data_IF_387256308411
#
_entry.id   IF_387256308411
#
_cell.length_a   1.000
_cell.length_b   1.000
_cell.length_c   1.000
_cell.angle_alpha   90.00
_cell.angle_beta   90.00
_cell.angle_gamma   90.00
#
_symmetry.space_group_name_H-M   'P 1'
#
loop_
_entity.id
_entity.type
_entity.pdbx_description
1 polymer ?
#
# COMPACT_ATOMS: atom_id res chain seq x y z
N UNK A 1 5.68 -14.02 -13.17
CA UNK A 1 4.78 -14.22 -14.51
C UNK A 1 4.37 -15.45 -14.89
N UNK A 2 3.18 -16.14 -14.89
CA UNK A 2 2.76 -17.45 -15.84
C UNK A 2 3.21 -16.74 -17.36
N UNK A 3 3.79 -17.62 -17.76
CA UNK A 3 4.41 -17.59 -19.46
C UNK A 3 3.55 -18.74 -20.07
N UNK A 4 3.36 -19.66 -19.69
CA UNK A 4 2.47 -20.73 -20.63
C UNK A 4 1.43 -21.65 -19.45
N UNK A 5 0.02 -21.80 -20.26
CA UNK A 5 -0.50 -22.97 -19.75
C UNK A 5 -0.62 -24.06 -20.50
N UNK A 6 -0.21 -25.70 -20.54
CA UNK A 6 -0.32 -26.58 -21.14
C UNK A 6 -1.15 -28.08 -20.36
N UNK A 7 -2.28 -27.97 -20.48
CA UNK A 7 -3.63 -28.85 -19.60
C UNK A 7 -3.42 -28.82 -18.52
N UNK A 8 -2.48 -29.90 -17.30
CA UNK A 8 -2.73 -28.93 -16.07
C UNK A 8 -1.40 -28.71 -15.40
N UNK A 9 -0.51 -28.48 -16.83
CA UNK A 9 1.00 -27.46 -16.14
C UNK A 9 1.05 -26.15 -16.56
N UNK A 10 1.58 -25.36 -15.38
CA UNK A 10 1.53 -23.85 -15.40
C UNK A 10 3.29 -24.00 -15.23
N UNK A 11 3.60 -22.69 -16.79
CA UNK A 11 4.65 -22.17 -16.52
C UNK A 11 4.72 -20.87 -16.00
N UNK A 12 5.93 -20.55 -15.14
CA UNK A 12 6.40 -19.48 -14.20
C UNK A 12 7.78 -18.86 -14.68
N UNK A 13 7.52 -17.69 -14.91
CA UNK A 13 8.88 -17.27 -14.70
C UNK A 13 9.25 -15.86 -13.53
N UNK A 14 10.08 -16.35 -12.88
CA UNK A 14 10.93 -15.42 -11.78
C UNK A 14 10.69 -14.11 -12.57
N UNK A 15 10.16 -13.01 -11.58
CA UNK A 15 10.32 -11.14 -11.28
C UNK A 15 11.62 -11.03 -10.63
N UNK A 16 12.50 -10.58 -11.05
CA UNK A 16 13.96 -9.52 -11.25
C UNK A 16 15.06 -11.22 -11.27
N UNK A 17 16.36 -10.64 -10.93
CA UNK A 17 17.66 -11.41 -10.91
C UNK A 17 17.57 -12.54 -9.70
N UNK A 18 16.39 -12.76 -9.17
CA UNK A 18 16.57 -13.49 -7.86
C UNK A 18 16.62 -15.35 -8.34
N UNK A 19 17.28 -16.13 -7.51
CA UNK A 19 17.93 -17.13 -7.45
C UNK A 19 16.83 -18.42 -8.40
N UNK A 20 17.52 -19.48 -8.48
CA UNK A 20 16.99 -20.73 -8.89
C UNK A 20 16.62 -21.65 -7.88
N UNK A 21 15.81 -21.06 -7.24
CA UNK A 21 15.52 -21.67 -5.97
C UNK A 21 14.08 -22.74 -6.29
N UNK A 22 14.59 -23.82 -6.33
CA UNK A 22 13.92 -25.10 -6.36
C UNK A 22 12.15 -25.13 -5.49
N UNK A 23 11.50 -25.14 -5.58
CA UNK A 23 10.40 -25.01 -4.77
C UNK A 23 9.60 -26.39 -4.71
N UNK A 24 9.47 -26.74 -3.32
CA UNK A 24 9.49 -28.20 -2.76
C UNK A 24 7.99 -28.59 -3.93
N UNK A 25 7.48 -30.41 -3.73
CA UNK A 25 6.67 -30.53 -5.03
C UNK A 25 5.39 -30.17 -3.50
N UNK A 26 4.05 -29.70 -3.99
CA UNK A 26 3.03 -29.08 -3.02
C UNK A 26 2.99 -28.29 -2.70
N UNK A 27 4.10 -27.16 -3.00
CA UNK A 27 4.00 -25.98 -2.68
C UNK A 27 3.06 -25.28 -3.57
N UNK A 28 1.98 -24.50 -2.33
CA UNK A 28 0.97 -23.16 -3.14
C UNK A 28 1.82 -22.48 -4.12
N UNK A 29 0.46 -22.57 -4.86
CA UNK A 29 0.99 -20.91 -6.25
C UNK A 29 -0.06 -20.01 -5.62
N UNK A 30 0.35 -18.73 -5.24
CA UNK A 30 -1.32 -17.56 -5.44
C UNK A 30 -0.92 -16.60 -6.31
N UNK A 31 -2.24 -16.34 -7.55
CA UNK A 31 -1.81 -15.30 -8.01
C UNK A 31 -2.00 -14.06 -7.55
N UNK A 32 -0.80 -13.51 -7.62
CA UNK A 32 -1.34 -11.76 -7.33
C UNK A 32 -1.32 -10.52 -7.83
N UNK A 33 -2.20 -10.06 -7.92
CA UNK A 33 -2.57 -9.23 -9.02
C UNK A 33 -2.23 -7.68 -8.10
N UNK A 34 -1.02 -6.85 -8.17
CA UNK A 34 -0.87 -5.85 -7.79
C UNK A 34 -1.10 -4.46 -8.96
N UNK A 35 -1.83 -3.41 -7.92
CA UNK A 35 -2.15 -2.05 -8.80
C UNK A 35 -1.41 -0.86 -7.98
N UNK A 36 -0.65 -0.21 -8.76
CA UNK A 36 -0.13 0.36 -7.91
C UNK A 36 -0.56 1.99 -8.07
N UNK A 37 -0.90 2.76 -7.29
CA UNK A 37 -1.92 4.42 -7.49
C UNK A 37 -0.39 5.41 -7.05
N UNK A 38 -0.47 6.36 -7.99
CA UNK A 38 0.17 7.99 -7.62
C UNK A 38 -0.12 8.63 -7.65
N UNK A 39 -0.12 10.00 -7.11
CA UNK A 39 -0.30 11.19 -7.65
C UNK A 39 0.99 12.37 -8.14
N UNK A 40 0.44 12.13 -9.31
CA UNK A 40 1.57 13.37 -10.30
C UNK A 40 1.39 14.79 -9.56
N UNK A 41 2.40 15.40 -8.56
CA UNK A 41 1.59 16.53 -8.34
C UNK A 41 1.85 17.94 -9.39
N UNK A 42 2.74 17.77 -10.61
CA UNK A 42 2.93 18.40 -11.55
C UNK A 42 1.65 18.52 -12.46
N UNK A 43 1.10 17.61 -12.67
CA UNK A 43 -0.30 17.27 -13.78
C UNK A 43 -1.37 17.52 -13.09
N UNK A 44 -1.02 17.41 -11.46
CA UNK A 44 -2.66 17.29 -10.46
C UNK A 44 -3.37 16.18 -10.39
N UNK A 45 -2.83 15.07 -11.06
CA UNK A 45 -3.85 13.79 -11.27
C UNK A 45 -3.32 12.88 -10.48
N UNK A 46 -4.50 12.12 -10.36
CA UNK A 46 -4.64 10.38 -9.69
C UNK A 46 -4.31 9.77 -11.06
N UNK A 47 -3.00 8.92 -10.83
CA UNK A 47 -2.58 8.13 -11.84
C UNK A 47 -2.52 6.34 -11.51
N UNK A 48 -2.96 5.64 -12.28
CA UNK A 48 -2.55 3.80 -12.00
C UNK A 48 -1.35 3.60 -13.06
N UNK A 49 -0.07 3.13 -12.33
CA UNK A 49 1.36 2.65 -12.76
C UNK A 49 0.66 1.31 -13.84
N UNK A 50 0.75 1.68 -15.20
CA UNK A 50 0.46 0.05 -15.61
C UNK A 50 2.04 -0.42 -16.13
N UNK A 51 2.84 -0.08 -15.69
CA UNK A 51 4.41 -1.06 -15.73
C UNK A 51 5.07 -0.46 -17.08
N UNK A 52 4.36 0.89 -17.66
CA UNK A 52 5.04 1.02 -18.83
C UNK A 52 5.39 2.41 -18.87
N UNK A 53 5.08 3.51 -20.06
CA UNK A 53 5.47 4.61 -20.34
C UNK A 53 3.81 5.36 -20.19
N UNK A 54 2.64 4.79 -19.98
CA UNK A 54 1.28 5.08 -20.22
C UNK A 54 0.49 5.09 -18.83
N UNK A 55 0.97 5.55 -17.78
CA UNK A 55 0.00 5.59 -16.95
C UNK A 55 -0.97 6.21 -17.04
N UNK A 56 -2.28 5.43 -16.54
CA UNK A 56 -3.77 5.86 -16.80
C UNK A 56 -4.20 6.95 -15.57
N UNK A 57 -4.34 8.12 -15.93
CA UNK A 57 -4.69 8.95 -15.31
C UNK A 57 -6.79 8.80 -14.96
N UNK A 58 -6.83 8.81 -13.51
CA UNK A 58 -7.72 7.79 -12.75
C UNK A 58 -8.74 9.22 -12.30
N UNK A 59 -8.15 10.24 -11.78
CA UNK A 59 -8.71 11.43 -11.29
C UNK A 59 -7.77 12.68 -11.75
N UNK A 60 -8.30 13.64 -12.18
CA UNK A 60 -7.94 15.44 -12.29
C UNK A 60 -7.82 16.06 -11.41
N UNK A 61 -7.24 17.32 -11.49
CA UNK A 61 -7.81 18.52 -10.28
C UNK A 61 -7.41 18.01 -8.87
N UNK A 62 -6.22 16.53 -8.77
CA UNK A 62 -5.98 16.35 -7.33
C UNK A 62 -4.60 17.03 -7.22
N UNK A 63 -4.98 18.03 -6.06
CA UNK A 63 -4.08 19.18 -5.53
C UNK A 63 -3.36 18.59 -3.73
N UNK A 64 -4.15 17.01 -3.24
CA UNK A 64 -3.42 16.75 -2.19
C UNK A 64 -3.67 15.50 -2.16
N UNK A 65 -2.58 14.07 -1.91
CA UNK A 65 -3.22 12.87 -1.25
C UNK A 65 -2.28 12.65 -0.31
N UNK A 66 -2.78 12.06 0.77
CA UNK A 66 -2.21 11.52 2.14
C UNK A 66 -2.64 9.92 2.03
N UNK A 67 -1.90 9.21 2.48
CA UNK A 67 -2.23 8.11 2.87
C UNK A 67 -1.38 7.82 4.21
N UNK A 68 -2.23 7.23 5.32
CA UNK A 68 -1.68 6.52 6.23
C UNK A 68 -2.40 5.29 6.84
N UNK A 69 -1.37 4.59 7.14
CA UNK A 69 -1.22 3.49 7.88
C UNK A 69 -1.81 3.12 9.41
N UNK A 70 -2.83 2.64 9.60
CA UNK A 70 -3.09 1.67 11.01
C UNK A 70 -3.13 0.54 10.73
N UNK A 71 -2.55 -0.05 12.30
CA UNK A 71 -2.44 -1.52 12.30
C UNK A 71 -2.03 -1.81 13.85
N UNK A 72 -2.12 -3.24 13.72
CA UNK A 72 -1.87 -3.34 15.71
C UNK A 72 -0.69 -3.04 16.26
N UNK A 73 -0.67 -2.66 17.36
CA UNK A 73 0.33 -1.93 18.07
C UNK A 73 1.25 -3.25 18.67
N UNK A 74 0.61 -4.75 18.74
CA UNK A 74 1.50 -6.06 19.03
C UNK A 74 2.41 -6.14 17.84
N UNK A 75 3.37 -7.04 18.03
CA UNK A 75 4.16 -7.98 16.80
C UNK A 75 3.09 -8.66 16.17
N UNK A 76 3.13 -8.86 14.60
CA UNK A 76 2.65 -9.56 13.79
C UNK A 76 3.42 -11.08 14.38
N UNK A 77 2.43 -11.98 14.42
CA UNK A 77 2.97 -13.42 15.03
C UNK A 77 2.62 -14.22 13.70
N UNK A 78 1.89 -14.10 12.51
CA UNK A 78 1.88 -14.75 11.45
C UNK A 78 2.36 -13.84 10.18
N UNK A 79 3.31 -14.30 9.22
CA UNK A 79 2.51 -16.25 8.80
C UNK A 79 3.87 -16.89 10.29
N UNK A 80 3.47 -17.41 10.55
CA UNK A 80 4.14 -18.73 11.33
C UNK A 80 5.13 -19.96 10.09
N UNK A 81 6.32 -20.03 10.59
CA UNK A 81 7.09 -21.20 9.13
C UNK A 81 6.78 -22.46 10.05
N UNK A 82 6.50 -23.73 9.14
CA UNK A 82 6.68 -25.23 9.25
C UNK A 82 7.76 -25.59 10.30
N UNK A 83 7.91 -26.36 11.22
CA UNK A 83 9.00 -26.64 12.05
C UNK A 83 10.10 -26.99 11.33
N UNK A 84 11.02 -26.42 12.29
CA UNK A 84 12.26 -26.43 11.02
C UNK A 84 12.56 -25.41 9.95
N UNK A 85 11.97 -24.71 10.00
CA UNK A 85 11.90 -23.60 8.66
C UNK A 85 12.44 -22.01 9.56
N UNK A 86 12.63 -20.93 8.35
CA UNK A 86 12.53 -19.98 9.37
C UNK A 86 12.10 -19.08 8.18
N UNK A 87 11.74 -17.70 8.57
CA UNK A 87 11.25 -16.65 8.43
C UNK A 87 11.54 -15.68 8.46
N UNK A 88 11.43 -13.97 8.34
CA UNK A 88 11.90 -12.61 8.51
C UNK A 88 11.37 -12.67 9.89
N UNK A 89 10.25 -13.30 10.44
CA UNK A 89 9.64 -13.37 11.78
C UNK A 89 10.21 -13.85 12.74
N UNK A 90 10.80 -15.68 12.52
CA UNK A 90 10.54 -16.48 12.90
C UNK A 90 12.21 -17.22 12.39
N UNK A 91 13.02 -17.55 13.63
CA UNK A 91 14.37 -18.65 13.45
C UNK A 91 13.37 -20.06 13.35
N UNK A 92 14.84 -21.05 12.22
CA UNK A 92 14.38 -22.57 12.38
C UNK A 92 14.16 -23.26 13.60
N UNK A 93 14.28 -22.59 14.51
CA UNK A 93 14.47 -23.27 16.27
C UNK A 93 12.65 -22.69 16.31
N UNK A 94 12.49 -21.87 15.76
CA UNK A 94 11.06 -21.08 16.40
C UNK A 94 11.11 -20.35 16.92
N UNK A 95 12.12 -19.86 17.54
CA UNK A 95 12.23 -18.19 18.04
C UNK A 95 11.97 -17.40 17.60
N UNK A 96 10.98 -16.29 17.93
CA UNK A 96 10.18 -15.20 17.80
C UNK A 96 11.82 -14.26 17.31
N UNK A 97 11.77 -13.63 16.36
CA UNK A 97 12.54 -12.11 16.30
C UNK A 97 12.29 -10.74 16.68
N UNK A 98 11.52 -11.39 18.34
CA UNK A 98 11.15 -9.73 19.10
C UNK A 98 12.02 -8.73 18.77
N UNK A 99 13.36 -8.63 18.95
CA UNK A 99 14.07 -7.24 19.16
C UNK A 99 13.83 -6.17 17.72
N UNK A 100 13.40 -6.58 16.87
CA UNK A 100 13.31 -6.36 15.52
C UNK A 100 11.76 -6.09 15.66
N UNK A 101 10.72 -6.46 16.47
CA UNK A 101 9.37 -6.64 16.26
C UNK A 101 9.09 -5.81 17.64
N UNK A 102 9.13 -4.50 18.20
CA UNK A 102 9.08 -3.63 19.25
C UNK A 102 7.07 -3.58 19.45
N UNK A 103 6.75 -3.86 20.82
CA UNK A 103 5.31 -3.30 20.88
C UNK A 103 5.23 -1.54 20.92
N UNK A 104 4.43 -1.23 19.93
CA UNK A 104 4.03 -0.16 20.05
C UNK A 104 2.53 0.53 21.05
N UNK A 105 2.10 -0.19 21.08
CA UNK A 105 0.42 -0.32 22.30
C UNK A 105 0.38 -1.45 22.64
N UNK A 106 -0.50 -1.44 23.80
CA UNK A 106 -1.38 -2.32 24.00
C UNK A 106 -2.36 -3.68 22.98
N UNK A 107 -2.57 -4.31 23.12
CA UNK A 107 -3.50 -5.39 21.94
C UNK A 107 -4.81 -4.56 22.81
N UNK A 108 -5.90 -5.07 20.90
CA UNK A 108 -6.93 -4.89 20.95
C UNK A 108 -7.04 -3.04 20.35
N UNK A 109 -6.24 -2.28 20.58
CA UNK A 109 -6.40 -0.88 19.53
C UNK A 109 -5.67 -0.71 18.12
N UNK A 110 -6.07 0.00 16.99
CA UNK A 110 -5.97 -0.01 15.96
C UNK A 110 -4.62 1.17 16.47
N UNK A 111 -3.18 1.44 16.38
CA UNK A 111 -2.37 2.71 16.25
C UNK A 111 -2.10 3.14 15.04
N UNK A 112 -1.63 4.67 14.44
CA UNK A 112 -0.48 5.07 13.43
C UNK A 112 0.63 4.44 13.66
N UNK A 113 0.94 4.00 12.43
CA UNK A 113 1.90 3.19 11.74
C UNK A 113 2.28 4.66 10.70
N UNK A 114 3.78 4.98 11.64
CA UNK A 114 4.70 6.09 10.82
C UNK A 114 4.79 5.66 9.90
N UNK A 115 5.25 6.29 8.44
CA UNK A 115 6.41 5.44 7.29
C UNK A 115 7.54 4.82 7.66
N UNK A 116 8.12 5.81 8.63
CA UNK A 116 9.67 5.15 8.72
C UNK A 116 9.46 3.93 9.36
N UNK A 117 8.73 3.63 10.00
CA UNK A 117 8.34 1.98 10.77
C UNK A 117 7.83 1.03 9.83
N UNK A 118 7.44 1.60 8.35
CA UNK A 118 7.83 0.39 7.66
C UNK A 118 8.52 0.46 6.47
N UNK A 119 9.80 0.48 7.29
CA UNK A 119 11.15 0.75 6.21
C UNK A 119 12.22 0.38 6.80
N UNK A 120 11.92 -0.16 8.02
CA UNK A 120 13.13 -0.25 9.44
C UNK A 120 13.71 -1.51 9.50
N UNK A 121 12.59 -2.82 8.58
CA UNK A 121 13.20 -3.84 8.72
C UNK A 121 12.78 -4.38 10.36
N UNK A 122 12.77 -6.14 10.37
CA UNK A 122 13.19 -7.28 9.37
C UNK A 122 12.49 -6.96 7.84
N UNK A 123 13.42 -7.11 7.08
CA UNK A 123 12.92 -7.25 5.73
C UNK A 123 12.21 -9.38 5.24
N UNK A 124 10.48 -8.71 5.08
CA UNK A 124 10.57 -10.06 4.41
C UNK A 124 10.23 -10.72 2.52
N UNK A 125 10.16 -11.48 2.12
CA UNK A 125 10.45 -11.88 0.97
C UNK A 125 11.10 -11.95 0.51
N UNK A 126 11.49 -11.39 -1.17
CA UNK A 126 12.70 -11.57 -1.29
C UNK A 126 12.66 -11.01 -2.66
N UNK A 127 13.97 -10.09 -3.81
CA UNK A 127 13.82 -9.82 -4.55
C UNK A 127 13.06 -8.46 -5.01
N UNK A 128 12.59 -8.23 -5.86
CA UNK A 128 11.79 -7.12 -6.11
C UNK A 128 10.20 -7.17 -5.05
N UNK A 129 9.87 -7.91 -5.11
CA UNK A 129 8.59 -8.39 -3.76
C UNK A 129 9.33 -8.20 -1.98
N UNK A 130 11.07 -7.63 -1.89
CA UNK A 130 10.92 -7.37 -0.02
C UNK A 130 10.35 -6.52 0.33
N UNK A 131 10.22 -6.83 1.58
CA UNK A 131 9.22 -5.62 2.53
C UNK A 131 9.05 -5.97 3.72
N UNK A 132 9.30 -4.35 4.46
CA UNK A 132 9.12 -4.61 5.99
C UNK A 132 7.93 -5.41 6.72
N UNK A 133 8.54 -6.34 7.85
CA UNK A 133 7.52 -7.02 8.48
C UNK A 133 6.61 -6.38 8.81
N UNK A 134 6.80 -5.14 9.58
CA UNK A 134 5.37 -4.42 9.81
C UNK A 134 4.71 -3.97 9.02
N UNK A 135 4.74 -4.31 7.99
CA UNK A 135 3.27 -3.96 6.95
C UNK A 135 2.23 -5.48 7.38
N UNK A 136 2.42 -6.14 7.86
CA UNK A 136 1.72 -7.42 8.63
C UNK A 136 1.12 -7.06 9.86
N UNK A 137 1.45 -6.17 10.63
CA UNK A 137 0.51 -5.23 11.03
C UNK A 137 -0.53 -4.32 10.73
N UNK A 138 -0.65 -3.85 9.30
CA UNK A 138 -1.68 -3.10 9.03
C UNK A 138 -2.89 -3.25 8.81
N UNK A 139 -3.76 -2.67 9.49
CA UNK A 139 -5.95 -3.11 9.26
C UNK A 139 -6.54 -2.23 8.41
N UNK A 140 -6.31 -1.20 8.70
CA UNK A 140 -6.18 -0.45 7.61
C UNK A 140 -5.73 0.76 7.15
N UNK A 141 -6.21 1.24 6.22
CA UNK A 141 -4.92 2.16 4.83
C UNK A 141 -6.12 3.55 5.02
N UNK A 142 -5.38 4.20 5.38
CA UNK A 142 -6.56 5.90 5.22
C UNK A 142 -6.36 6.72 4.07
N UNK A 143 -6.81 6.73 2.92
CA UNK A 143 -6.54 8.13 1.92
C UNK A 143 -7.45 9.00 2.24
N UNK A 144 -6.65 9.94 2.13
CA UNK A 144 -6.99 11.42 1.95
C UNK A 144 -6.96 12.11 0.85
N UNK A 145 -7.95 12.35 -0.19
CA UNK A 145 -7.91 13.17 -1.47
C UNK A 145 -8.51 14.35 -1.24
N UNK A 146 -7.71 15.73 -1.83
CA UNK A 146 -8.37 17.15 -1.91
C UNK A 146 -8.08 17.57 -3.16
N UNK A 147 -9.77 17.06 -3.96
CA UNK A 147 -9.60 17.90 -5.13
C UNK A 147 -10.01 19.82 -5.60
N UNK A 148 -9.82 19.85 -6.82
CA UNK A 148 -9.89 21.16 -6.61
C UNK A 148 -10.66 21.54 -7.99
N UNK A 149 -11.76 22.67 -8.18
CA UNK A 149 -12.56 22.73 -9.44
C UNK A 149 -11.98 22.84 -10.48
N UNK A 150 -12.05 22.19 -11.53
CA UNK A 150 -10.58 22.48 -12.77
C UNK A 150 -10.64 24.16 -13.07
N UNK A 151 -12.02 24.63 -13.03
CA UNK A 151 -12.17 26.08 -14.14
C UNK A 151 -11.35 26.77 -13.00
N UNK A 152 -10.84 27.77 -13.18
CA UNK A 152 -10.21 28.81 -12.25
C UNK A 152 -11.27 29.71 -12.26
N UNK A 153 -12.24 30.02 -13.13
CA UNK A 153 -13.37 30.91 -12.97
C UNK A 153 -14.33 30.47 -11.62
N UNK A 154 -14.41 29.10 -11.57
CA UNK A 154 -15.33 28.25 -10.36
C UNK A 154 -14.81 29.05 -9.35
N UNK A 155 -12.74 29.00 -9.03
CA UNK A 155 -11.84 28.67 -8.06
C UNK A 155 -11.95 30.71 -7.54
N UNK A 156 -12.23 30.79 -5.84
CA UNK A 156 -11.94 32.11 -5.37
C UNK A 156 -10.48 32.15 -5.08
N UNK A 157 -10.64 33.75 -4.26
CA UNK A 157 -9.13 34.48 -4.25
C UNK A 157 -8.56 33.67 -2.96
N UNK A 158 -9.72 32.91 -2.05
CA UNK A 158 -9.26 32.63 -0.34
C UNK A 158 -8.15 31.68 -0.22
N UNK A 159 -7.06 31.81 -0.41
CA UNK A 159 -6.18 30.35 0.14
C UNK A 159 -6.63 29.28 0.99
N UNK A 160 -7.18 30.00 2.40
CA UNK A 160 -8.01 28.81 3.17
C UNK A 160 -8.59 28.14 2.29
N UNK A 161 -9.92 28.34 1.43
CA UNK A 161 -10.60 27.45 1.10
C UNK A 161 -10.36 27.00 -0.88
N UNK A 162 -9.47 27.63 -1.44
CA UNK A 162 -8.70 26.90 -2.92
C UNK A 162 -6.93 26.74 -2.48
N UNK A 163 -7.04 25.82 -2.67
CA UNK A 163 -5.39 25.44 -2.83
C UNK A 163 -4.53 26.41 -4.15
N UNK A 164 -5.25 26.18 -4.80
CA UNK A 164 -5.19 27.14 -6.10
C UNK A 164 -6.05 27.96 -6.35
N UNK A 165 -5.71 29.12 -5.63
CA UNK A 165 -7.07 30.36 -5.82
C UNK A 165 -7.13 30.49 -7.20
N UNK A 166 -8.16 30.91 -7.68
CA UNK A 166 -9.11 31.40 -8.98
C UNK A 166 -9.47 32.80 -9.32
N UNK A 167 -10.33 33.10 -10.12
CA UNK A 167 -11.22 34.53 -10.09
C UNK A 167 -12.13 34.87 -9.93
N UNK A 168 -12.88 33.99 -9.56
CA UNK A 168 -14.32 34.21 -8.78
C UNK A 168 -14.44 34.83 -7.76
N UNK A 169 -15.29 36.01 -7.91
CA UNK A 169 -15.32 36.93 -6.67
C UNK A 169 -17.08 36.71 -6.54
N UNK A 170 -18.17 35.97 -7.27
CA UNK A 170 -19.50 36.17 -6.61
C UNK A 170 -19.44 34.99 -6.52
N UNK A 171 -19.74 34.30 -4.94
CA UNK A 171 -20.21 33.27 -4.36
C UNK A 171 -21.24 32.26 -5.06
N UNK A 172 -22.11 32.92 -5.71
CA UNK A 172 -22.49 31.42 -6.54
C UNK A 172 -22.10 30.84 -7.63
N UNK A 173 -20.71 31.73 -8.21
CA UNK A 173 -19.70 30.77 -8.91
C UNK A 173 -18.65 30.00 -7.76
N UNK A 174 -18.94 30.22 -7.02
CA UNK A 174 -17.66 29.39 -5.86
C UNK A 174 -17.61 27.52 -5.49
N UNK A 175 -17.10 26.77 -6.29
CA UNK A 175 -16.96 25.82 -5.82
C UNK A 175 -15.22 25.37 -5.15
N UNK A 176 -15.84 25.44 -4.10
CA UNK A 176 -14.08 25.02 -2.82
C UNK A 176 -13.81 23.79 -3.09
N UNK A 177 -12.42 23.60 -2.80
CA UNK A 177 -11.62 22.49 -2.42
C UNK A 177 -12.81 21.79 -1.77
N UNK A 178 -12.90 20.42 -2.52
CA UNK A 178 -13.36 18.84 -1.34
C UNK A 178 -12.53 18.26 -0.94
N UNK A 179 -12.45 17.22 -0.14
CA UNK A 179 -12.19 16.68 0.82
C UNK A 179 -12.63 14.88 0.99
N UNK A 180 -12.18 14.06 0.42
CA UNK A 180 -12.63 12.92 0.42
C UNK A 180 -11.58 11.96 1.24
N UNK A 181 -12.33 11.05 2.24
CA UNK A 181 -11.45 10.20 2.88
C UNK A 181 -12.01 8.78 2.61
N UNK A 182 -11.47 7.89 2.29
CA UNK A 182 -11.69 6.58 2.07
C UNK A 182 -10.57 5.50 2.99
N UNK A 183 -11.62 4.61 3.96
CA UNK A 183 -10.88 3.88 4.61
C UNK A 183 -11.23 2.61 3.75
N UNK A 184 -9.50 1.61 3.63
CA UNK A 184 -9.66 0.64 3.13
C UNK A 184 -9.54 -0.41 4.39
N UNK A 185 -9.97 -1.36 4.77
CA UNK A 185 -9.62 -2.62 5.24
C UNK A 185 -9.36 -4.19 4.49
N UNK A 186 -7.95 -4.45 4.31
CA UNK A 186 -7.43 -5.32 3.52
C UNK A 186 -8.13 -6.97 4.12
N UNK A 187 -8.92 -7.60 2.99
CA UNK A 187 -9.53 -8.87 3.62
C UNK A 187 -8.32 -9.51 4.01
N UNK A 188 -7.47 -9.55 3.45
CA UNK A 188 -5.90 -10.52 3.87
C UNK A 188 -5.64 -10.21 4.99
N UNK A 189 -5.78 -9.27 5.52
CA UNK A 189 -5.04 -8.60 6.81
C UNK A 189 -6.27 -8.73 8.09
N UNK A 190 -7.32 -8.87 7.52
CA UNK A 190 -8.69 -9.10 8.39
C UNK A 190 -8.00 -10.38 9.48
N UNK A 191 -8.08 -10.54 10.97
CA UNK A 191 -7.94 -11.69 11.43
C UNK A 191 -9.22 -12.41 11.75
N UNK A 192 -9.22 -13.46 11.23
CA UNK A 192 -10.08 -14.64 10.85
C UNK A 192 -10.83 -15.83 9.41
N UNK A 193 -9.41 -15.96 9.36
CA UNK A 193 -10.09 -17.24 8.77
C UNK A 193 -8.85 -18.31 8.62
#
# INVERSE_FOLDING_TARGET
TITSVLGEVLTVRHHGPGSASAYAAGTAVVPVETASFFHDRDERTLREYDGDASDLPLLDDLVDMRVEYFGEGHPPEWPRPLDGAANCLYAADGGYNAALMPVLSPPGRLVPLPAGLLTDGPWCGGGNNSFDADLLRVRRIRITLRLQASDPAARGLDPARFHHPGSARKESLLVPDITATIDVAPPNLRRGR
#
